data_IF_281997692678
#
_entry.id   IF_281997692678
#
_cell.length_a   1.000
_cell.length_b   1.000
_cell.length_c   1.000
_cell.angle_alpha   90.00
_cell.angle_beta   90.00
_cell.angle_gamma   90.00
#
_symmetry.space_group_name_H-M   'P 1'
#
loop_
_entity.id
_entity.type
_entity.pdbx_description
1 polymer ?
#
# COMPACT_ATOMS: atom_id res chain seq x y z
N UNK A 1 26.23 -11.62 6.52
CA UNK A 1 24.47 -11.90 5.88
C UNK A 1 24.35 -12.71 6.38
N UNK A 2 22.89 -13.46 6.81
CA UNK A 2 21.95 -14.63 6.85
C UNK A 2 22.48 -15.39 5.56
N UNK A 3 23.46 -16.64 5.80
CA UNK A 3 23.65 -17.44 3.93
C UNK A 3 22.29 -18.20 4.29
N UNK A 4 21.28 -17.95 3.68
CA UNK A 4 20.14 -18.83 2.85
C UNK A 4 20.80 -19.80 1.99
N UNK A 5 21.15 -21.32 2.58
CA UNK A 5 21.90 -22.08 0.94
C UNK A 5 20.70 -21.75 -0.27
N UNK A 6 21.54 -21.21 -1.14
CA UNK A 6 20.95 -21.40 -2.32
C UNK A 6 21.22 -22.73 -3.24
N UNK A 7 19.71 -23.22 -3.37
CA UNK A 7 19.33 -24.38 -3.84
C UNK A 7 19.96 -24.51 -5.77
N UNK A 8 20.76 -24.96 -5.79
CA UNK A 8 21.43 -24.61 -7.16
C UNK A 8 22.58 -25.72 -7.51
N UNK A 9 22.86 -26.09 -8.78
CA UNK A 9 24.27 -26.70 -9.09
C UNK A 9 25.08 -25.81 -8.74
N UNK A 10 26.29 -26.74 -8.05
CA UNK A 10 27.61 -26.13 -7.27
C UNK A 10 28.00 -25.07 -8.08
N UNK A 11 28.25 -25.00 -9.68
CA UNK A 11 28.96 -24.04 -9.99
C UNK A 11 28.03 -22.89 -9.96
N UNK A 12 26.32 -23.06 -9.93
CA UNK A 12 25.94 -21.47 -9.49
C UNK A 12 25.66 -21.16 -8.18
N UNK A 13 26.02 -21.88 -7.39
CA UNK A 13 26.16 -21.67 -5.83
C UNK A 13 27.66 -20.88 -5.80
N UNK A 14 28.52 -21.44 -6.00
CA UNK A 14 30.12 -20.75 -6.49
C UNK A 14 29.77 -19.33 -7.31
N UNK A 15 29.23 -19.32 -8.28
CA UNK A 15 29.03 -18.31 -8.81
C UNK A 15 28.33 -17.04 -7.65
N UNK A 16 27.27 -17.39 -7.29
CA UNK A 16 26.53 -16.16 -6.18
C UNK A 16 27.19 -16.40 -5.02
N UNK A 17 28.22 -17.07 -4.33
CA UNK A 17 28.74 -16.69 -3.48
C UNK A 17 30.28 -15.18 -4.00
N UNK A 18 30.27 -16.04 -5.10
CA UNK A 18 31.64 -14.60 -5.77
C UNK A 18 30.87 -13.17 -5.24
N UNK A 19 29.98 -13.44 -5.95
CA UNK A 19 28.82 -11.81 -6.13
C UNK A 19 28.33 -11.66 -4.79
N UNK A 20 27.98 -12.61 -3.76
CA UNK A 20 27.60 -12.47 -1.83
C UNK A 20 29.13 -11.60 -1.43
N UNK A 21 30.24 -11.98 -1.65
CA UNK A 21 31.78 -11.47 -1.10
C UNK A 21 31.85 -10.56 -1.53
N UNK A 22 31.61 -9.85 -3.05
CA UNK A 22 32.57 -8.71 -3.64
C UNK A 22 31.36 -7.60 -3.00
N UNK A 23 30.01 -8.09 -2.65
CA UNK A 23 28.77 -7.18 -2.54
C UNK A 23 28.97 -6.57 -1.17
N UNK A 24 29.09 -7.78 0.03
CA UNK A 24 29.77 -7.77 0.96
C UNK A 24 31.41 -7.02 1.71
N UNK A 25 32.39 -7.39 0.33
CA UNK A 25 33.30 -5.75 0.60
C UNK A 25 33.17 -4.65 0.38
N UNK A 26 32.62 -4.43 -0.54
CA UNK A 26 31.76 -3.18 -0.90
C UNK A 26 30.87 -2.50 0.27
N UNK A 27 29.82 -2.89 0.85
CA UNK A 27 28.83 -2.73 1.69
C UNK A 27 29.97 -2.82 2.99
N UNK A 28 31.02 -3.05 3.36
CA UNK A 28 31.45 -2.76 4.69
C UNK A 28 32.64 -1.59 4.13
N UNK A 29 33.61 -1.34 3.49
CA UNK A 29 33.69 -0.25 3.41
C UNK A 29 32.73 1.07 2.94
N UNK A 30 31.57 0.69 2.50
CA UNK A 30 30.48 1.96 2.53
C UNK A 30 30.25 2.26 4.11
N UNK A 31 30.03 1.16 5.20
CA UNK A 31 29.98 1.33 6.49
C UNK A 31 31.06 2.20 7.14
N UNK A 32 32.73 1.94 6.64
CA UNK A 32 33.43 2.81 7.24
C UNK A 32 33.76 4.18 6.75
N UNK A 33 32.88 4.27 5.62
CA UNK A 33 33.08 5.55 5.17
C UNK A 33 31.83 6.27 5.67
N UNK A 34 30.69 5.75 6.02
CA UNK A 34 29.44 6.33 6.96
C UNK A 34 29.62 6.33 8.29
N UNK A 35 30.53 5.92 8.96
CA UNK A 35 31.12 6.15 10.24
C UNK A 35 32.01 7.26 10.67
N UNK A 36 32.60 7.74 9.60
CA UNK A 36 33.04 9.34 9.31
C UNK A 36 32.26 10.11 9.70
N UNK A 37 30.88 10.49 9.69
CA UNK A 37 30.17 11.11 9.93
C UNK A 37 29.92 12.46 8.63
N UNK A 38 30.44 11.96 7.65
CA UNK A 38 30.40 13.22 6.77
C UNK A 38 28.96 13.11 5.81
N UNK A 39 28.17 12.29 6.01
CA UNK A 39 26.88 12.25 5.00
C UNK A 39 25.49 12.38 5.94
N UNK A 40 24.83 12.71 5.64
CA UNK A 40 23.06 12.94 6.42
C UNK A 40 23.18 11.82 7.62
N UNK A 41 23.33 10.10 7.38
CA UNK A 41 23.41 9.14 8.08
C UNK A 41 25.19 8.50 8.44
N UNK A 42 25.00 8.31 9.55
CA UNK A 42 26.32 7.33 9.97
C UNK A 42 26.06 6.06 9.70
N UNK A 43 24.84 5.60 9.27
CA UNK A 43 24.89 3.92 8.72
C UNK A 43 24.55 4.27 7.26
N UNK A 44 24.75 2.46 6.33
CA UNK A 44 24.44 2.58 4.94
C UNK A 44 22.87 1.95 4.75
N UNK A 45 22.24 3.42 4.15
CA UNK A 45 20.89 3.23 4.17
C UNK A 45 20.42 2.20 3.17
N UNK A 46 21.32 1.69 2.28
CA UNK A 46 20.97 0.56 1.19
C UNK A 46 21.34 -0.38 1.70
N UNK A 47 20.71 -1.25 2.57
CA UNK A 47 20.69 -2.39 3.07
C UNK A 47 20.58 -3.41 2.03
N UNK A 48 21.70 -4.82 1.77
CA UNK A 48 21.47 -5.90 1.23
C UNK A 48 20.62 -6.84 1.25
N UNK A 49 19.83 -7.59 0.50
CA UNK A 49 18.57 -8.30 1.00
C UNK A 49 18.84 -9.33 -0.04
N UNK A 50 18.13 -10.46 0.34
CA UNK A 50 18.35 -11.67 -0.49
C UNK A 50 17.53 -12.14 -1.34
N UNK A 51 16.13 -11.77 -0.65
CA UNK A 51 14.52 -12.02 -1.12
C UNK A 51 14.07 -11.25 -0.93
N UNK A 52 12.73 -11.75 -1.35
CA UNK A 52 11.26 -10.59 -1.45
C UNK A 52 11.07 -10.22 0.14
N UNK A 53 11.42 -11.53 0.86
CA UNK A 53 11.22 -11.07 2.45
C UNK A 53 11.66 -10.46 3.15
N UNK A 54 12.98 -10.48 2.63
CA UNK A 54 14.06 -9.82 3.57
C UNK A 54 13.77 -8.23 2.54
N UNK A 55 13.79 -8.19 2.07
CA UNK A 55 13.13 -6.68 1.34
C UNK A 55 11.76 -5.90 2.12
N UNK A 56 11.03 -7.06 2.28
CA UNK A 56 9.88 -6.24 2.83
C UNK A 56 9.74 -6.05 4.23
N UNK A 57 11.29 -6.90 4.80
CA UNK A 57 11.08 -6.47 6.27
C UNK A 57 12.22 -5.52 6.17
N UNK A 58 12.90 -5.13 5.32
CA UNK A 58 13.71 -3.82 5.41
C UNK A 58 13.31 -2.40 5.43
N UNK A 59 12.18 -2.74 4.25
CA UNK A 59 11.68 -1.32 3.76
C UNK A 59 10.75 -1.24 4.07
N UNK A 60 9.90 -2.11 4.72
CA UNK A 60 8.45 -1.38 5.61
C UNK A 60 8.46 -2.40 6.89
N UNK A 61 8.65 -3.24 6.97
CA UNK A 61 8.77 -4.46 8.37
C UNK A 61 7.29 -5.01 8.53
N UNK A 62 6.76 -5.03 9.19
CA UNK A 62 6.94 -5.14 10.91
C UNK A 62 8.25 -6.32 10.75
N UNK A 63 9.53 -6.00 12.18
CA UNK A 63 9.87 -7.02 12.03
C UNK A 63 9.58 -8.49 12.44
N UNK A 64 10.53 -9.55 12.02
CA UNK A 64 9.93 -10.66 12.08
C UNK A 64 9.21 -11.34 10.49
N UNK A 65 8.63 -10.49 9.59
CA UNK A 65 8.14 -10.40 8.46
C UNK A 65 8.43 -11.48 8.02
N UNK A 66 9.88 -11.55 7.45
CA UNK A 66 10.66 -12.28 6.65
C UNK A 66 10.34 -13.94 7.06
N UNK A 67 10.40 -13.77 8.10
CA UNK A 67 10.33 -15.39 8.48
C UNK A 67 9.43 -16.24 8.56
N UNK A 68 8.31 -15.01 8.93
CA UNK A 68 6.62 -15.43 9.46
C UNK A 68 6.06 -15.72 7.56
N UNK A 69 6.51 -14.67 6.41
CA UNK A 69 6.38 -14.94 5.25
C UNK A 69 6.95 -16.11 4.93
N UNK A 70 7.75 -16.88 4.93
CA UNK A 70 8.31 -17.81 4.38
C UNK A 70 7.73 -19.31 5.13
N UNK A 71 6.70 -19.12 6.56
CA UNK A 71 6.56 -20.09 7.14
C UNK A 71 5.40 -20.59 6.43
N UNK A 72 4.38 -19.32 6.27
CA UNK A 72 2.68 -19.28 6.01
C UNK A 72 3.18 -19.23 4.27
N UNK A 73 3.90 -19.27 3.40
CA UNK A 73 3.92 -19.33 2.21
C UNK A 73 4.68 -20.71 2.16
N UNK A 74 5.22 -21.59 2.24
CA UNK A 74 5.56 -23.00 2.79
C UNK A 74 4.04 -23.85 3.09
N UNK A 75 3.15 -23.40 4.14
CA UNK A 75 1.99 -23.81 4.25
C UNK A 75 1.31 -23.60 3.40
N UNK A 76 1.21 -22.80 2.77
CA UNK A 76 -0.39 -22.73 1.81
C UNK A 76 0.25 -23.11 0.32
N UNK A 77 1.57 -23.78 0.19
CA UNK A 77 2.00 -24.38 -0.90
C UNK A 77 2.29 -23.43 -1.95
N UNK A 78 2.74 -22.02 -1.69
CA UNK A 78 3.57 -21.17 -2.34
C UNK A 78 2.08 -20.40 -3.18
N UNK A 79 1.31 -20.46 -2.51
CA UNK A 79 0.09 -19.18 -2.66
C UNK A 79 0.13 -18.05 -2.53
N UNK A 80 0.88 -17.33 -3.33
CA UNK A 80 1.26 -15.74 -2.82
C UNK A 80 0.03 -14.71 -2.35
N UNK A 81 -1.14 -14.76 -2.97
CA UNK A 81 -1.91 -13.79 -2.63
C UNK A 81 -2.06 -14.03 -1.22
N UNK A 82 -3.14 -16.07 -1.09
CA UNK A 82 -3.20 -16.02 0.21
C UNK A 82 -2.42 -16.04 1.76
N UNK A 83 -0.94 -15.97 0.89
CA UNK A 83 -0.22 -15.81 2.21
C UNK A 83 0.20 -14.29 2.73
N UNK A 84 -0.16 -13.20 1.49
CA UNK A 84 -0.12 -11.75 2.05
C UNK A 84 -1.45 -11.75 2.87
N UNK A 85 -2.70 -12.18 2.29
CA UNK A 85 -3.55 -11.81 3.20
C UNK A 85 -3.87 -12.62 4.71
N UNK A 86 -3.19 -13.84 4.97
CA UNK A 86 -3.09 -14.61 6.12
C UNK A 86 -2.05 -13.97 6.67
N UNK A 87 -0.70 -13.06 6.43
CA UNK A 87 -0.15 -12.30 6.96
C UNK A 87 -0.56 -11.07 7.73
N UNK A 88 -1.23 -10.56 6.27
CA UNK A 88 -2.49 -8.98 6.97
C UNK A 88 -3.27 -9.49 8.12
N UNK A 89 -4.11 -10.69 8.40
CA UNK A 89 -4.78 -10.77 9.32
C UNK A 89 -4.20 -11.27 10.73
N UNK A 90 -2.80 -11.93 10.29
CA UNK A 90 -1.62 -12.01 11.62
C UNK A 90 -1.31 -10.87 12.40
N UNK A 91 -0.66 -9.72 11.34
CA UNK A 91 -0.25 -8.72 11.81
C UNK A 91 -1.79 -7.68 12.48
N UNK A 92 -2.72 -7.61 12.09
CA UNK A 92 -3.73 -7.52 12.55
C UNK A 92 -4.42 -7.62 13.94
N UNK A 93 -4.38 -9.13 14.23
CA UNK A 93 -4.68 -9.71 15.04
C UNK A 93 -3.44 -9.87 15.79
N UNK A 94 -2.20 -9.29 15.84
CA UNK A 94 -1.12 -9.24 16.69
C UNK A 94 -0.35 -10.46 17.62
N UNK A 95 -0.33 -11.88 16.08
CA UNK A 95 -0.15 -12.92 16.45
C UNK A 95 1.61 -13.39 17.12
N UNK A 96 2.41 -12.52 15.74
CA UNK A 96 3.76 -12.74 16.11
C UNK A 96 4.32 -11.37 15.93
N UNK A 97 3.89 -10.20 16.03
CA UNK A 97 4.24 -8.77 16.11
C UNK A 97 3.49 -7.98 17.61
N UNK A 98 4.04 -6.98 18.09
CA UNK A 98 3.06 -6.56 18.70
C UNK A 98 2.88 -4.81 18.21
N UNK A 99 1.86 -4.25 17.97
CA UNK A 99 1.70 -2.89 17.30
C UNK A 99 0.57 -2.47 18.18
N UNK A 100 0.38 -1.63 19.07
CA UNK A 100 -0.74 -1.64 20.50
C UNK A 100 -1.99 -0.94 19.82
N UNK A 101 -1.29 0.92 18.95
CA UNK A 101 -2.01 1.26 18.03
C UNK A 101 -2.96 0.62 17.04
N UNK A 102 -3.65 0.70 16.89
CA UNK A 102 -4.78 -0.24 16.27
C UNK A 102 -4.41 0.29 14.32
N UNK A 103 -4.59 2.41 14.68
CA UNK A 103 -4.40 2.57 13.24
C UNK A 103 -3.09 2.31 12.44
N UNK A 104 -1.87 2.49 13.58
CA UNK A 104 -0.63 2.34 13.09
C UNK A 104 -0.59 1.10 12.56
N UNK A 105 -0.99 -0.48 13.23
CA UNK A 105 -0.93 -1.57 12.54
C UNK A 105 -2.00 -1.73 11.68
N UNK A 106 -2.95 -1.18 11.42
CA UNK A 106 -4.13 -1.18 10.15
C UNK A 106 -2.79 -0.76 8.67
N UNK A 107 -2.17 0.38 9.12
CA UNK A 107 -1.16 0.65 8.21
C UNK A 107 -0.03 -0.20 8.23
N UNK A 108 0.73 -0.61 9.07
CA UNK A 108 1.55 -1.29 8.61
C UNK A 108 0.94 -2.66 8.16
N UNK A 109 -0.45 -2.90 8.28
CA UNK A 109 -0.59 -4.92 7.42
C UNK A 109 -0.80 -4.14 6.35
N UNK A 110 -1.45 -2.88 6.03
CA UNK A 110 -1.80 -2.65 4.60
C UNK A 110 -0.31 -2.30 3.53
N UNK A 111 0.78 -1.68 4.31
CA UNK A 111 1.40 -1.21 3.45
C UNK A 111 2.59 -2.26 3.17
N UNK A 112 2.69 -3.82 4.46
CA UNK A 112 3.58 -4.82 4.20
C UNK A 112 2.63 -5.48 3.17
N UNK A 113 1.75 -5.58 2.93
CA UNK A 113 0.89 -6.38 2.06
C UNK A 113 1.25 -5.97 0.57
N UNK A 114 1.22 -4.58 0.81
CA UNK A 114 1.39 -4.01 -0.57
C UNK A 114 2.77 -4.06 -1.43
N UNK A 115 4.29 -4.20 -0.44
CA UNK A 115 5.07 -4.86 -0.71
C UNK A 115 5.30 -5.57 -1.46
N UNK A 116 4.65 -6.73 -0.65
CA UNK A 116 4.63 -7.97 -1.18
C UNK A 116 3.83 -8.28 -2.21
N UNK A 117 2.84 -7.93 -2.41
CA UNK A 117 2.58 -7.50 -3.66
C UNK A 117 3.08 -7.23 -4.70
N UNK A 118 3.93 -6.05 -4.64
CA UNK A 118 4.57 -5.38 -6.02
C UNK A 118 6.13 -6.12 -5.65
N UNK A 119 6.40 -6.83 -5.04
CA UNK A 119 7.56 -7.44 -5.14
C UNK A 119 8.68 -6.83 -4.09
N UNK A 120 8.19 -5.49 -4.07
CA UNK A 120 9.33 -4.23 -3.33
C UNK A 120 9.99 -3.54 -4.18
N UNK A 121 9.75 -3.67 -5.65
CA UNK A 121 10.29 -2.85 -6.68
C UNK A 121 9.54 -1.95 -6.84
N UNK A 122 8.25 -0.93 -6.20
CA UNK A 122 7.82 0.29 -6.86
C UNK A 122 7.21 1.08 -5.56
N UNK A 123 7.46 2.15 -5.49
CA UNK A 123 7.31 3.14 -4.08
C UNK A 123 6.01 3.24 -4.08
N UNK A 124 4.78 2.70 -4.31
CA UNK A 124 3.06 2.89 -4.29
C UNK A 124 2.85 2.25 -2.32
N UNK A 125 3.94 1.13 -2.24
CA UNK A 125 3.45 1.27 -0.47
C UNK A 125 4.37 2.31 0.09
N UNK A 126 5.09 3.40 0.08
CA UNK A 126 5.55 4.14 0.64
C UNK A 126 5.07 5.32 0.28
N UNK A 127 5.07 5.52 -0.95
CA UNK A 127 4.96 7.79 -1.65
C UNK A 127 3.46 7.28 -2.04
N UNK A 128 2.84 6.25 -2.08
CA UNK A 128 1.56 5.98 -3.27
C UNK A 128 0.48 5.71 -1.96
N UNK A 129 0.81 5.53 -1.02
CA UNK A 129 0.12 5.37 0.09
C UNK A 129 0.30 6.14 1.76
N UNK A 130 0.60 7.14 0.97
CA UNK A 130 1.46 7.71 2.69
C UNK A 130 0.61 7.64 3.84
N UNK A 131 -1.13 7.68 3.74
CA UNK A 131 -1.13 6.92 5.62
C UNK A 131 -2.38 6.25 5.68
N UNK A 132 -2.92 5.30 6.21
CA UNK A 132 -3.84 4.57 6.35
C UNK A 132 -4.68 5.09 7.93
N UNK A 133 -5.88 5.48 7.84
CA UNK A 133 -6.42 6.07 9.52
C UNK A 133 -7.95 5.27 9.66
N UNK A 134 -8.44 5.44 10.83
CA UNK A 134 -9.22 5.29 11.17
C UNK A 134 -10.30 6.39 11.49
N UNK A 135 -11.33 6.67 10.93
CA UNK A 135 -11.69 7.59 10.68
C UNK A 135 -13.59 7.39 11.36
N UNK A 136 -13.75 8.77 11.62
CA UNK A 136 -15.75 8.64 12.21
C UNK A 136 -16.45 9.02 10.64
N UNK A 137 -17.27 8.40 10.40
CA UNK A 137 -18.90 8.47 9.89
C UNK A 137 -19.33 9.75 10.86
N UNK A 138 -20.80 10.65 10.53
CA UNK A 138 -21.16 11.55 11.07
C UNK A 138 -22.16 10.57 12.20
N UNK A 139 -23.07 9.33 12.31
CA UNK A 139 -23.27 8.71 12.98
C UNK A 139 -21.90 8.24 14.15
N UNK A 140 -21.25 8.70 14.44
CA UNK A 140 -19.64 8.50 14.97
C UNK A 140 -18.87 7.27 15.01
N UNK A 141 -19.81 6.17 13.96
CA UNK A 141 -19.16 4.54 13.35
C UNK A 141 -17.71 4.27 12.57
N UNK A 142 -16.96 3.57 13.10
CA UNK A 142 -15.69 3.85 12.59
C UNK A 142 -15.73 3.25 11.63
N UNK A 143 -14.91 4.09 10.87
CA UNK A 143 -14.44 3.37 8.97
C UNK A 143 -12.68 3.35 8.58
N UNK A 144 -12.70 2.51 7.61
CA UNK A 144 -11.30 2.86 7.17
C UNK A 144 -11.22 3.43 5.98
N UNK A 145 -10.45 4.95 6.02
CA UNK A 145 -9.96 6.27 5.28
C UNK A 145 -8.36 5.97 5.34
N UNK A 146 -8.26 5.90 3.71
CA UNK A 146 -7.03 5.14 3.04
C UNK A 146 -6.37 6.96 2.50
N UNK A 147 -5.38 7.00 2.60
CA UNK A 147 -4.97 8.76 1.65
C UNK A 147 -4.17 7.85 0.72
N UNK A 148 -4.21 8.26 -0.52
CA UNK A 148 -3.71 8.02 -1.79
C UNK A 148 -2.37 9.29 -2.28
N UNK A 149 -1.56 9.14 -2.89
CA UNK A 149 -0.66 10.38 -3.89
C UNK A 149 -0.29 10.16 -4.93
N UNK A 150 -0.06 10.78 -5.71
CA UNK A 150 0.45 10.71 -7.14
C UNK A 150 1.02 9.57 -7.75
N UNK A 151 2.60 9.14 -6.82
CA UNK A 151 3.35 7.79 -7.02
C UNK A 151 2.42 6.85 -6.56
N UNK A 152 1.11 6.26 -6.73
CA UNK A 152 0.13 5.53 -6.90
C UNK A 152 0.07 4.81 -8.24
N UNK A 153 0.15 5.93 -9.08
CA UNK A 153 0.30 5.69 -10.59
C UNK A 153 1.21 4.36 -10.92
N UNK A 154 2.23 4.20 -10.55
CA UNK A 154 3.30 3.65 -10.45
C UNK A 154 3.11 2.03 -10.02
N UNK A 155 2.52 2.05 -9.05
CA UNK A 155 1.77 0.92 -8.63
C UNK A 155 1.37 -0.41 -9.62
N UNK A 156 0.75 0.44 -10.85
CA UNK A 156 -0.09 -0.71 -11.82
C UNK A 156 -0.99 -1.29 -11.29
N UNK A 157 -2.26 -1.64 -12.43
CA UNK A 157 -3.43 -1.47 -11.54
C UNK A 157 -4.27 -2.20 -10.57
N UNK A 158 -3.38 -3.47 -10.11
CA UNK A 158 -3.80 -4.41 -9.47
C UNK A 158 -3.61 -3.44 -8.09
N UNK A 159 -2.40 -3.52 -8.12
CA UNK A 159 -1.91 -2.78 -6.53
C UNK A 159 -2.02 -1.13 -6.34
N UNK A 160 -2.94 -0.65 -7.15
CA UNK A 160 -3.67 0.96 -6.80
C UNK A 160 -5.09 0.19 -6.03
N UNK A 161 -5.83 -0.65 -6.53
CA UNK A 161 -6.93 -0.58 -5.88
C UNK A 161 -6.72 -1.91 -4.56
N UNK A 162 -5.55 -2.75 -4.33
CA UNK A 162 -5.26 -3.81 -3.18
C UNK A 162 -5.71 -3.26 -1.79
N UNK A 163 -4.97 -2.01 -1.68
CA UNK A 163 -5.11 -0.92 -0.15
C UNK A 163 -6.96 -0.80 -0.08
N UNK A 164 -7.81 -1.47 -1.16
CA UNK A 164 -8.79 -1.02 -0.87
C UNK A 164 -9.49 -1.97 -0.49
N UNK A 165 -9.03 -3.37 -0.44
CA UNK A 165 -9.24 -4.83 -0.60
C UNK A 165 -8.70 -5.54 0.64
N UNK A 166 -7.60 -4.78 1.24
CA UNK A 166 -6.97 -4.59 2.52
C UNK A 166 -8.03 -3.86 3.57
N UNK A 167 -8.21 -2.87 3.04
CA UNK A 167 -9.17 -1.85 3.87
C UNK A 167 -10.16 -2.65 4.51
N UNK A 168 -11.40 -2.93 3.22
CA UNK A 168 -12.51 -4.20 3.40
C UNK A 168 -12.28 -4.99 4.44
N UNK A 169 -11.19 -5.84 4.03
CA UNK A 169 -11.20 -7.34 5.02
C UNK A 169 -10.63 -6.49 6.33
N UNK A 170 -9.85 -5.22 6.62
CA UNK A 170 -9.67 -4.99 8.29
C UNK A 170 -10.94 -4.64 8.47
N UNK A 171 -11.70 -3.90 8.02
CA UNK A 171 -13.02 -3.56 8.80
C UNK A 171 -14.42 -4.66 9.35
N UNK A 172 -13.59 -5.57 8.94
CA UNK A 172 -14.22 -7.02 9.00
C UNK A 172 -13.55 -7.63 10.50
N UNK A 173 -12.08 -7.84 10.78
CA UNK A 173 -11.30 -7.70 11.41
C UNK A 173 -11.67 -7.27 12.53
N UNK A 174 -11.43 -6.32 12.58
CA UNK A 174 -11.72 -5.07 13.78
C UNK A 174 -12.84 -4.82 14.12
N UNK A 175 -14.14 -5.18 13.55
CA UNK A 175 -15.40 -4.51 13.82
C UNK A 175 -15.97 -3.00 13.77
N UNK A 176 -14.97 -2.48 12.33
CA UNK A 176 -15.49 -1.11 11.74
C UNK A 176 -16.52 -1.25 10.63
N UNK A 177 -17.38 -0.42 10.81
CA UNK A 177 -18.65 -0.03 9.62
C UNK A 177 -18.02 0.49 8.38
N UNK A 178 -18.80 0.46 7.69
CA UNK A 178 -18.24 0.67 6.19
C UNK A 178 -18.32 2.23 6.36
N UNK A 179 -17.67 3.48 5.36
CA UNK A 179 -17.65 4.56 5.05
C UNK A 179 -19.15 4.96 4.77
N UNK A 180 -19.73 6.24 5.04
CA UNK A 180 -20.59 6.52 4.72
C UNK A 180 -20.67 7.89 4.68
N UNK A 181 -20.47 8.46 2.94
CA UNK A 181 -20.35 9.36 1.96
C UNK A 181 -21.55 10.73 2.45
N UNK A 182 -21.06 11.08 2.92
CA UNK A 182 -22.68 12.90 2.41
C UNK A 182 -22.49 13.37 1.28
N UNK A 183 -23.36 13.48 0.60
CA UNK A 183 -23.76 14.05 -0.63
C UNK A 183 -22.51 14.96 -1.48
N UNK A 184 -22.43 15.94 -0.19
CA UNK A 184 -21.67 16.95 -0.83
C UNK A 184 -19.72 16.29 -1.11
N UNK A 185 -19.81 15.35 -0.07
CA UNK A 185 -18.58 14.77 -0.49
C UNK A 185 -18.50 14.07 -1.74
N UNK A 186 -20.00 13.07 -1.80
CA UNK A 186 -19.91 12.16 -3.44
C UNK A 186 -19.61 13.23 -4.34
N UNK A 187 -20.35 14.57 -4.56
CA UNK A 187 -20.15 15.42 -5.74
C UNK A 187 -18.26 15.92 -5.58
N UNK A 188 -18.53 16.15 -4.65
CA UNK A 188 -17.09 16.44 -4.45
C UNK A 188 -15.70 15.80 -5.49
N UNK A 189 -15.92 14.12 -5.10
CA UNK A 189 -14.94 13.60 -5.52
C UNK A 189 -15.40 13.62 -7.48
N UNK A 190 -16.73 13.67 -8.01
CA UNK A 190 -17.13 14.03 -9.20
C UNK A 190 -16.27 15.55 -9.57
N UNK A 191 -16.44 16.67 -8.83
CA UNK A 191 -15.52 17.61 -9.31
C UNK A 191 -14.31 17.52 -9.64
N UNK A 192 -13.51 16.74 -8.52
CA UNK A 192 -12.21 16.33 -8.54
C UNK A 192 -11.90 15.30 -9.90
N UNK A 193 -12.70 14.37 -9.65
CA UNK A 193 -12.32 13.18 -11.11
C UNK A 193 -12.70 14.31 -12.45
N UNK A 194 -13.42 14.92 -12.62
CA UNK A 194 -13.46 15.62 -13.78
C UNK A 194 -12.10 17.05 -14.16
N UNK A 195 -11.90 18.13 -12.64
CA UNK A 195 -10.61 18.80 -12.56
C UNK A 195 -9.60 18.19 -13.48
N UNK A 196 -9.30 17.21 -12.84
CA UNK A 196 -8.36 16.33 -12.74
C UNK A 196 -7.94 15.75 -14.65
N UNK A 197 -8.60 15.20 -15.37
CA UNK A 197 -9.20 15.13 -16.32
C UNK A 197 -8.30 15.91 -17.66
N UNK A 198 -8.63 17.42 -16.63
CA UNK A 198 -8.29 18.40 -17.77
C UNK A 198 -6.41 18.81 -17.20
N UNK A 199 -6.43 18.47 -16.55
CA UNK A 199 -4.82 18.46 -16.18
C UNK A 199 -4.52 17.07 -16.17
N UNK A 200 -4.39 15.78 -16.09
CA UNK A 200 -3.72 14.78 -16.68
C UNK A 200 -4.75 14.04 -17.61
N UNK A 201 -3.91 13.75 -19.06
CA UNK A 201 -4.55 12.47 -19.34
C UNK A 201 -4.56 11.01 -18.66
N UNK A 202 -5.48 10.37 -18.95
CA UNK A 202 -6.58 9.07 -18.40
C UNK A 202 -6.28 8.65 -19.11
N UNK A 203 -6.02 6.98 -18.75
CA UNK A 203 -6.56 5.65 -19.74
C UNK A 203 -7.95 5.85 -19.70
N UNK A 204 -8.88 6.27 -18.68
CA UNK A 204 -10.10 5.58 -18.30
C UNK A 204 -10.52 6.97 -18.12
N UNK A 205 -11.75 7.83 -18.65
CA UNK A 205 -12.15 8.72 -18.50
C UNK A 205 -13.58 8.13 -17.70
N UNK A 206 -14.51 8.55 -16.10
CA UNK A 206 -15.50 8.08 -15.99
C UNK A 206 -16.37 9.35 -15.87
N UNK A 207 -17.64 8.92 -16.49
CA UNK A 207 -18.98 9.83 -16.51
C UNK A 207 -19.26 10.09 -14.33
N UNK A 208 -19.89 11.33 -14.67
CA UNK A 208 -20.20 11.34 -12.82
C UNK A 208 -20.90 10.65 -12.41
N UNK A 209 -21.92 9.79 -12.71
CA UNK A 209 -22.76 8.74 -12.57
C UNK A 209 -21.76 7.42 -11.62
N UNK A 210 -20.67 7.27 -12.58
CA UNK A 210 -20.30 6.28 -12.61
C UNK A 210 -18.77 6.56 -11.02
N UNK A 211 -18.28 7.74 -10.89
CA UNK A 211 -18.05 7.75 -10.07
C UNK A 211 -18.71 7.97 -8.56
N UNK A 212 -20.13 8.62 -8.79
CA UNK A 212 -21.05 8.26 -7.61
C UNK A 212 -21.20 6.91 -7.39
N UNK A 213 -21.98 6.50 -8.27
CA UNK A 213 -21.70 5.18 -7.97
C UNK A 213 -20.67 3.95 -7.32
N UNK A 214 -19.01 4.52 -7.86
CA UNK A 214 -17.88 3.73 -6.82
C UNK A 214 -17.84 4.17 -5.63
N UNK A 215 -17.95 5.76 -5.50
CA UNK A 215 -17.96 6.29 -3.93
C UNK A 215 -18.87 6.21 -3.32
N UNK A 216 -20.10 5.80 -3.42
CA UNK A 216 -21.41 5.16 -2.77
C UNK A 216 -21.55 3.55 -2.33
N UNK A 217 -20.56 3.14 -3.36
CA UNK A 217 -20.30 1.32 -3.31
C UNK A 217 -19.15 1.26 -2.57
N UNK A 218 -18.12 2.08 -2.30
CA UNK A 218 -16.83 1.70 -1.76
C UNK A 218 -17.21 1.80 0.18
N UNK A 219 -16.64 0.46 0.92
CA UNK A 219 -16.79 0.51 1.92
C UNK A 219 -15.98 1.19 2.72
N UNK A 220 -14.66 1.64 1.82
CA UNK A 220 -13.42 1.95 2.45
C UNK A 220 -13.47 3.48 2.02
N UNK A 221 -13.38 4.32 2.62
CA UNK A 221 -13.05 5.88 2.08
C UNK A 221 -11.85 5.79 1.44
N UNK A 222 -11.41 6.36 -0.32
CA UNK A 222 -10.87 6.31 -1.19
C UNK A 222 -10.31 8.25 -0.34
N UNK A 223 -9.48 8.26 -0.01
CA UNK A 223 -9.01 9.75 0.23
C UNK A 223 -7.88 10.21 -0.53
N UNK A 224 -6.80 11.16 0.01
CA UNK A 224 -5.80 11.81 -0.60
C UNK A 224 -5.20 13.20 -0.24
N UNK A 225 -4.18 13.05 -0.38
CA UNK A 225 -3.38 14.59 -0.36
C UNK A 225 -3.07 15.50 -1.51
N UNK A 226 -3.34 16.71 -1.09
CA UNK A 226 -3.48 17.92 -2.03
C UNK A 226 -2.59 17.81 -3.43
N UNK A 227 -2.36 17.11 -4.32
CA UNK A 227 -0.97 17.23 -5.15
C UNK A 227 -1.02 17.46 -6.39
N UNK A 228 -2.18 18.68 -6.57
CA UNK A 228 -2.67 19.44 -7.71
C UNK A 228 -2.50 20.71 -7.22
N UNK A 229 -2.35 21.79 -7.71
CA UNK A 229 -2.58 23.29 -7.03
C UNK A 229 -3.65 23.82 -7.34
N UNK A 230 -4.49 23.23 -8.55
CA UNK A 230 -5.84 23.48 -8.66
C UNK A 230 -6.63 23.34 -8.10
N UNK A 231 -7.56 24.33 -7.41
CA UNK A 231 -8.49 24.44 -6.75
C UNK A 231 -9.91 23.76 -6.96
N UNK A 232 -10.78 23.51 -6.19
CA UNK A 232 -12.10 22.68 -6.50
C UNK A 232 -12.90 24.41 -6.40
N UNK A 233 -14.00 24.41 -7.42
CA UNK A 233 -14.99 25.66 -7.43
C UNK A 233 -16.57 25.34 -6.36
N UNK A 234 -16.72 24.33 -6.30
CA UNK A 234 -17.60 23.70 -5.53
C UNK A 234 -17.43 23.12 -4.54
N UNK A 235 -17.77 22.98 -3.24
CA UNK A 235 -17.85 21.61 -2.30
C UNK A 235 -16.83 21.66 -1.34
N UNK A 236 -16.69 23.08 -0.67
CA UNK A 236 -15.42 23.40 -0.26
C UNK A 236 -15.72 23.33 1.51
N UNK A 237 -14.18 23.11 1.87
CA UNK A 237 -14.36 23.30 3.73
C UNK A 237 -14.79 22.08 4.29
N UNK A 238 -15.11 20.70 3.32
CA UNK A 238 -15.75 19.61 3.97
C UNK A 238 -14.64 18.69 4.83
N UNK A 239 -15.64 18.57 6.24
CA UNK A 239 -14.12 18.12 7.55
C UNK A 239 -13.72 17.20 7.24
N UNK A 240 -14.03 15.88 6.68
CA UNK A 240 -13.05 14.64 6.00
C UNK A 240 -11.86 14.93 5.26
N UNK A 241 -12.14 16.08 4.63
CA UNK A 241 -11.04 16.39 3.26
C UNK A 241 -10.77 17.16 3.31
N UNK A 242 -9.04 16.57 3.74
CA UNK A 242 -8.02 18.21 4.03
C UNK A 242 -7.87 19.60 3.63
N UNK A 243 -8.39 19.19 2.62
CA UNK A 243 -7.51 20.55 1.02
C UNK A 243 -8.44 20.98 0.04
N UNK A 244 -8.95 22.10 -0.01
CA UNK A 244 -10.08 22.96 -1.18
C UNK A 244 -8.98 22.48 -3.08
N UNK A 245 -7.60 21.64 -2.64
CA UNK A 245 -6.74 21.24 -3.93
C UNK A 245 -7.28 20.17 -4.23
N UNK A 246 -7.09 19.81 -5.57
CA UNK A 246 -7.58 18.36 -6.68
C UNK A 246 -6.27 17.25 -5.69
N UNK A 247 -6.98 16.53 -5.11
CA UNK A 247 -6.04 14.97 -4.55
C UNK A 247 -5.70 14.36 -5.68
N UNK A 248 -4.76 14.14 -6.73
CA UNK A 248 -4.71 13.35 -7.85
C UNK A 248 -4.61 11.98 -7.73
N UNK A 249 -3.59 11.64 -6.91
CA UNK A 249 -3.80 10.69 -6.24
C UNK A 249 -4.98 9.80 -5.90
N UNK A 250 -5.93 10.23 -5.83
CA UNK A 250 -7.36 9.64 -4.92
C UNK A 250 -8.07 9.41 -6.95
N UNK A 251 -7.90 10.84 -7.57
CA UNK A 251 -8.45 10.41 -9.19
C UNK A 251 -8.02 9.65 -9.79
N UNK A 252 -6.78 8.90 -9.52
CA UNK A 252 -6.25 7.86 -10.42
C UNK A 252 -6.59 6.23 -9.71
N UNK A 253 -6.76 6.60 -8.39
CA UNK A 253 -7.40 5.11 -7.70
C UNK A 253 -9.20 4.92 -8.11
N UNK A 254 -9.97 6.24 -8.10
CA UNK A 254 -11.40 6.11 -8.83
C UNK A 254 -11.00 5.54 -10.06
N UNK A 255 -10.43 6.23 -11.05
CA UNK A 255 -10.08 5.96 -12.44
C UNK A 255 -9.67 4.98 -12.77
N UNK A 256 -8.49 4.58 -13.23
CA UNK A 256 -7.66 4.01 -13.41
C UNK A 256 -6.96 2.75 -12.76
N UNK A 257 -7.69 2.99 -11.14
CA UNK A 257 -8.09 1.48 -10.33
C UNK A 257 -9.66 1.19 -10.32
N UNK A 258 -10.63 1.38 -9.56
CA UNK A 258 -11.30 0.54 -9.64
C UNK A 258 -12.33 0.89 -10.62
N UNK A 259 -12.13 1.65 -11.46
CA UNK A 259 -12.97 1.59 -12.61
C UNK A 259 -12.47 0.97 -13.80
N UNK A 260 -11.17 1.33 -13.97
CA UNK A 260 -10.44 0.49 -15.34
C UNK A 260 -10.32 -0.85 -14.87
N UNK A 261 -10.34 -1.27 -13.38
CA UNK A 261 -9.86 -2.36 -13.30
C UNK A 261 -11.04 -3.16 -12.38
N UNK A 262 -12.27 -3.23 -12.43
CA UNK A 262 -13.31 -3.11 -11.81
C UNK A 262 -13.47 -4.79 -11.90
N UNK A 263 -13.52 -5.62 -13.12
CA UNK A 263 -13.43 -7.32 -12.83
C UNK A 263 -12.51 -7.96 -11.88
N UNK A 264 -11.54 -7.36 -12.15
CA UNK A 264 -10.15 -7.75 -11.18
C UNK A 264 -10.11 -7.56 -9.72
N UNK A 265 -10.55 -6.48 -9.32
CA UNK A 265 -11.23 -5.84 -7.90
C UNK A 265 -12.03 -7.09 -7.34
N UNK A 266 -13.18 -7.19 -7.95
CA UNK A 266 -14.25 -8.23 -7.56
C UNK A 266 -13.77 -9.71 -7.80
N UNK A 267 -13.11 -10.29 -8.47
CA UNK A 267 -12.39 -11.12 -8.51
C UNK A 267 -11.19 -11.16 -6.82
N UNK A 268 -10.39 -10.67 -6.70
CA UNK A 268 -10.26 -10.41 -5.64
C UNK A 268 -10.95 -10.15 -3.91
N UNK A 269 -12.01 -9.45 -4.53
CA UNK A 269 -12.82 -9.40 -3.11
C UNK A 269 -13.30 -10.71 -2.71
N UNK A 270 -13.86 -11.73 -3.90
CA UNK A 270 -14.67 -12.53 -3.96
C UNK A 270 -13.72 -13.93 -3.44
N UNK A 271 -12.25 -13.66 -3.87
CA UNK A 271 -11.38 -14.75 -3.16
C UNK A 271 -11.22 -14.61 -1.59
N UNK A 272 -11.39 -13.36 -1.12
CA UNK A 272 -12.14 -13.38 0.33
C UNK A 272 -13.20 -13.53 1.17
N UNK A 273 -14.31 -14.18 0.27
CA UNK A 273 -15.49 -14.14 0.85
C UNK A 273 -16.34 -12.72 0.98
N UNK A 274 -15.52 -11.42 0.37
CA UNK A 274 -16.13 -10.05 0.53
C UNK A 274 -16.83 -9.61 -0.76
#
# INVERSE_FOLDING_TARGET
MNTQTIIADPEIQEYYKKIIDSVSNQFNVAKDARKKGKDISAEVECLPTMDLADRTENIIGPKGVAKRYREVYTELKGDRIKTIFKLFKEIIEEKWCHIPDAQKRLEQAVKTSLVLLTEGVVVAPLDGVPSVRISKNLDGTKYVDIYFAGPIRAAGGTATVFPLILGDYAKTLLGLDRYKPTEDEVERYVEEVATYDEIVSRQYKLSAEEVRKIVRGCPVCINGEPTEDRMVTAFKDLERIPSNKVRGGMCLVISEGIGLKAMKTLSLAKSLGL
#
